data_IF_563317672324
#
_entry.id   IF_563317672324
#
_cell.length_a   1.000
_cell.length_b   1.000
_cell.length_c   1.000
_cell.angle_alpha   90.00
_cell.angle_beta   90.00
_cell.angle_gamma   90.00
#
_symmetry.space_group_name_H-M   'P 1'
#
loop_
_entity.id
_entity.type
_entity.pdbx_description
1 polymer ?
#
# COMPACT_ATOMS: atom_id res chain seq x y z
N UNK A 1 22.31 -13.59 5.74
CA UNK A 1 22.02 -12.58 6.68
C UNK A 1 21.35 -12.14 5.24
N UNK A 2 19.57 -11.65 6.56
CA UNK A 2 18.63 -11.02 5.86
C UNK A 2 18.74 -9.25 6.69
N UNK A 3 18.88 -8.59 5.52
CA UNK A 3 18.87 -6.77 5.73
C UNK A 3 17.75 -6.80 6.67
N UNK A 4 17.92 -6.05 7.78
CA UNK A 4 17.64 -5.76 8.58
C UNK A 4 16.21 -4.33 7.98
N UNK A 5 16.08 -4.37 6.87
CA UNK A 5 14.73 -3.34 6.07
C UNK A 5 13.75 -4.18 5.43
N UNK A 6 13.53 -5.31 5.99
CA UNK A 6 12.87 -6.26 5.89
C UNK A 6 11.58 -6.22 6.53
N UNK A 7 12.06 -6.48 7.83
CA UNK A 7 11.43 -6.43 9.27
C UNK A 7 10.37 -4.74 9.43
N UNK A 8 10.31 -4.28 8.65
CA UNK A 8 9.17 -3.04 8.50
C UNK A 8 7.82 -2.84 8.40
N UNK A 9 7.79 -3.96 7.29
CA UNK A 9 6.73 -3.91 6.37
C UNK A 9 6.19 -4.69 7.17
N UNK A 10 4.64 -4.62 7.38
CA UNK A 10 3.68 -5.81 7.49
C UNK A 10 2.96 -6.03 6.82
N UNK A 11 2.31 -7.39 6.37
CA UNK A 11 1.56 -7.86 5.36
C UNK A 11 0.10 -7.08 5.27
N UNK A 12 -0.14 -6.67 4.30
CA UNK A 12 -1.47 -5.97 4.01
C UNK A 12 -2.29 -6.41 2.93
N UNK A 13 -2.81 -6.38 2.90
CA UNK A 13 -3.78 -6.59 1.40
C UNK A 13 -4.63 -5.43 0.84
N UNK A 14 -4.12 -4.18 -0.29
CA UNK A 14 -5.14 -3.30 -0.15
C UNK A 14 -5.68 -3.83 -1.72
N UNK A 15 -7.19 -3.36 -1.62
CA UNK A 15 -8.55 -3.83 -2.38
C UNK A 15 -8.28 -2.20 -3.00
N UNK A 16 -8.71 -1.90 -4.28
CA UNK A 16 -9.37 -0.54 -5.05
C UNK A 16 -10.55 -1.42 -5.84
N UNK A 17 -11.44 -0.56 -5.34
CA UNK A 17 -13.02 -0.13 -5.61
C UNK A 17 -13.11 0.89 -6.58
N UNK A 18 -14.45 1.07 -7.08
CA UNK A 18 -14.71 2.41 -7.99
C UNK A 18 -15.06 3.36 -7.06
N UNK A 19 -15.32 2.74 -5.89
CA UNK A 19 -15.96 4.22 -5.15
C UNK A 19 -14.83 4.38 -3.78
N UNK A 20 -13.49 3.74 -3.88
CA UNK A 20 -12.61 3.74 -3.12
C UNK A 20 -11.65 2.89 -2.74
N UNK A 21 -10.68 2.49 -1.66
CA UNK A 21 -10.13 1.85 -1.39
C UNK A 21 -9.91 0.97 0.01
N UNK A 22 -9.83 0.00 0.25
CA UNK A 22 -9.67 -0.49 1.73
C UNK A 22 -8.43 -1.24 1.82
N UNK A 23 -7.58 -1.08 2.68
CA UNK A 23 -6.06 -1.73 3.47
C UNK A 23 -6.43 -2.59 4.57
N UNK A 24 -6.50 -3.65 4.38
CA UNK A 24 -6.46 -4.65 6.03
C UNK A 24 -4.74 -5.16 5.81
N UNK A 25 -4.77 -4.42 6.98
CA UNK A 25 -3.21 -5.14 7.77
C UNK A 25 -3.33 -6.43 8.18
N UNK A 26 -2.40 -7.69 7.76
CA UNK A 26 -2.58 -9.28 8.57
C UNK A 26 -1.73 -9.20 9.78
N UNK A 27 -2.26 -8.35 10.58
CA UNK A 27 -1.43 -8.55 11.79
C UNK A 27 -2.34 -8.87 13.12
N UNK A 28 -1.88 -9.06 14.32
CA UNK A 28 -2.47 -9.62 15.55
C UNK A 28 -3.83 -8.16 15.80
N UNK A 29 -3.41 -7.08 15.10
CA UNK A 29 -4.29 -6.06 15.40
C UNK A 29 -5.46 -5.77 14.49
N UNK A 30 -5.55 -6.24 13.41
CA UNK A 30 -6.73 -6.55 12.51
C UNK A 30 -7.25 -5.61 11.32
N UNK A 31 -6.57 -3.80 11.79
CA UNK A 31 -6.17 -2.50 11.32
C UNK A 31 -7.21 -2.74 9.84
N UNK A 32 -8.22 -2.23 9.47
CA UNK A 32 -8.93 -1.95 7.89
C UNK A 32 -8.86 -0.79 7.91
N UNK A 33 -8.34 -0.26 7.53
CA UNK A 33 -8.73 1.24 6.78
C UNK A 33 -9.66 0.91 5.47
N UNK A 34 -10.70 2.08 5.62
CA UNK A 34 -11.61 1.89 4.12
C UNK A 34 -11.97 3.82 4.53
N UNK A 35 -11.25 3.74 2.85
CA UNK A 35 -11.68 5.37 2.60
C UNK A 35 -12.47 5.14 1.16
N UNK A 36 -13.08 6.36 0.79
CA UNK A 36 -13.87 6.57 -0.37
C UNK A 36 -13.30 7.62 -0.85
N UNK A 37 -13.16 7.65 -1.99
CA UNK A 37 -12.10 8.09 -3.08
C UNK A 37 -12.61 9.95 -3.08
N UNK A 38 -12.01 10.62 -2.33
CA UNK A 38 -12.11 12.07 -2.27
C UNK A 38 -11.19 12.78 -3.58
N UNK A 39 -11.68 14.37 -3.94
CA UNK A 39 -10.78 15.01 -4.71
C UNK A 39 -9.48 15.55 -4.14
N UNK A 40 -9.38 15.01 -2.34
CA UNK A 40 -8.18 15.51 -1.32
C UNK A 40 -7.40 14.28 -1.15
N UNK A 41 -7.59 13.07 -1.45
CA UNK A 41 -6.96 11.85 -1.60
C UNK A 41 -5.88 12.07 -3.02
N UNK A 42 -4.49 12.62 -2.62
CA UNK A 42 -3.43 11.77 -3.17
C UNK A 42 -2.58 10.39 -3.17
N UNK A 43 -2.21 9.96 -4.39
CA UNK A 43 -1.10 8.95 -4.63
C UNK A 43 -0.06 9.82 -5.35
N UNK A 44 1.32 9.09 -4.35
CA UNK A 44 2.34 9.47 -4.63
C UNK A 44 3.24 8.16 -5.12
N UNK A 45 4.29 7.96 -6.39
CA UNK A 45 4.89 6.96 -6.70
C UNK A 45 6.13 7.70 -6.96
N UNK A 46 6.81 7.56 -5.74
CA UNK A 46 9.06 7.92 -6.10
C UNK A 46 9.40 7.41 -7.03
N UNK A 47 10.04 8.22 -7.50
CA UNK A 47 11.18 8.19 -8.81
C UNK A 47 12.08 6.79 -8.04
N UNK A 48 12.37 5.79 -9.00
CA UNK A 48 13.46 5.08 -8.83
C UNK A 48 12.95 3.97 -7.78
N UNK A 49 11.37 3.69 -6.97
CA UNK A 49 11.21 2.82 -6.47
C UNK A 49 9.23 2.83 -7.10
N UNK A 50 9.28 2.23 -7.73
CA UNK A 50 7.95 1.15 -8.31
C UNK A 50 7.06 0.60 -7.93
N UNK A 51 8.02 -0.04 -6.51
CA UNK A 51 7.43 -0.84 -5.94
C UNK A 51 6.71 -0.04 -4.56
N UNK A 52 6.77 1.14 -4.21
CA UNK A 52 6.65 1.69 -3.06
C UNK A 52 5.69 3.11 -3.68
N UNK A 53 4.54 3.42 -2.75
CA UNK A 53 3.64 4.12 -2.88
C UNK A 53 3.07 4.94 -1.46
N UNK A 54 3.03 6.12 -1.59
CA UNK A 54 1.88 6.85 -0.67
C UNK A 54 0.77 6.90 -0.94
N UNK A 55 -0.23 6.84 -0.16
CA UNK A 55 -1.84 7.10 -0.59
C UNK A 55 -1.99 8.59 0.77
N UNK A 56 -2.45 9.48 0.70
CA UNK A 56 -2.73 10.53 1.45
C UNK A 56 -4.44 10.57 1.16
N UNK A 57 -4.94 10.25 2.98
CA UNK A 57 -6.57 10.51 2.71
C UNK A 57 -6.97 11.73 2.94
N UNK A 58 -8.14 11.91 2.71
CA UNK A 58 -8.96 12.95 2.92
C UNK A 58 -9.00 13.68 4.43
N UNK A 59 -8.45 13.10 5.53
CA UNK A 59 -7.90 13.50 6.46
C UNK A 59 -6.39 14.09 6.89
N UNK A 60 -5.88 13.98 5.96
CA UNK A 60 -4.26 13.94 5.59
C UNK A 60 -3.58 13.05 6.63
N UNK A 61 -4.16 11.73 6.62
CA UNK A 61 -3.10 10.66 6.88
C UNK A 61 -2.52 9.95 5.55
N UNK A 62 -1.48 10.10 5.92
CA UNK A 62 0.03 9.26 5.16
C UNK A 62 -0.35 8.27 5.41
N UNK A 63 -0.13 7.19 4.25
CA UNK A 63 -0.25 5.79 4.61
C UNK A 63 1.08 5.41 3.48
N UNK A 64 2.01 4.52 4.06
CA UNK A 64 3.09 4.54 2.84
C UNK A 64 2.74 2.53 3.00
N UNK A 65 2.76 2.00 1.29
CA UNK A 65 2.58 0.74 1.15
C UNK A 65 4.02 0.76 -0.22
N UNK A 66 3.63 -0.75 -0.01
CA UNK A 66 5.38 -1.01 -0.73
C UNK A 66 4.54 -2.66 -1.68
N UNK A 67 4.47 -2.97 -2.74
CA UNK A 67 4.13 -3.91 -3.66
C UNK A 67 4.92 -5.17 -3.25
N UNK A 68 4.86 -6.06 -3.07
CA UNK A 68 5.37 -7.11 -3.31
C UNK A 68 5.86 -7.69 -4.90
N UNK A 69 6.90 -7.47 -5.76
CA UNK A 69 7.34 -7.50 -6.78
C UNK A 69 7.20 -8.81 -7.32
N UNK A 70 5.86 -9.46 -7.37
CA UNK A 70 6.33 -11.25 -8.37
C UNK A 70 6.47 -11.29 -9.20
N UNK A 71 7.79 -11.34 -9.60
CA UNK A 71 8.69 -11.84 -11.23
C UNK A 71 7.49 -12.69 -11.39
N UNK A 72 6.53 -13.39 -11.85
CA UNK A 72 5.25 -14.04 -12.51
C UNK A 72 4.79 -13.39 -13.26
N UNK A 73 5.20 -12.70 -14.16
CA UNK A 73 4.53 -12.69 -15.55
C UNK A 73 6.14 -12.19 -16.25
N UNK A 74 7.05 -12.93 -16.61
CA UNK A 74 7.60 -13.18 -17.68
C UNK A 74 8.36 -14.14 -18.24
N UNK A 75 7.44 -14.94 -18.84
CA UNK A 75 7.71 -16.05 -19.51
C UNK A 75 6.63 -16.09 -20.63
N UNK A 76 6.56 -15.33 -21.36
CA UNK A 76 5.51 -16.05 -22.90
C UNK A 76 6.44 -17.09 -23.51
#
# INVERSE_FOLDING_TARGET
MKTGFLDIWEPATLTIKKDGYNIKCVGPTGVSVTEKFSPSTIVSIPYGSPAEFSIIDSQGIERILRAENSSLDRSG
#
